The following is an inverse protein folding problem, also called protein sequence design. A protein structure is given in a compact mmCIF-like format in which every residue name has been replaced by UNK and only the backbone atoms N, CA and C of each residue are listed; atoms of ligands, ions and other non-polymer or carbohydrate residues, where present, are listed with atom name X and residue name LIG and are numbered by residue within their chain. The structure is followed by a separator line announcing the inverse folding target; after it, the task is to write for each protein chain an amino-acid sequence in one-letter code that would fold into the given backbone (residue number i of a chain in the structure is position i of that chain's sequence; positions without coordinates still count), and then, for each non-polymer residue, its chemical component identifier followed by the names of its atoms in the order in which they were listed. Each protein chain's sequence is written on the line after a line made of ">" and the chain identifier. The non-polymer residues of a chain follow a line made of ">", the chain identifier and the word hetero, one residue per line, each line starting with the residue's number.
data_IF_749193257089
#
_entry.id   IF_749193257089
#
_cell.length_a   1.000
_cell.length_b   1.000
_cell.length_c   1.000
_cell.angle_alpha   90.00
_cell.angle_beta   90.00
_cell.angle_gamma   90.00
#
_symmetry.space_group_name_H-M   'P 1'
#
loop_
_entity.id
_entity.type
_entity.pdbx_description
1 polymer ?
#
# COMPACT_ATOMS: atom_id res chain seq x y z
N UNK A 1 -48.41 6.62 -28.83
CA UNK A 1 -47.34 6.67 -29.01
C UNK A 1 -46.91 5.42 -28.48
N UNK A 2 -46.25 4.85 -29.93
CA UNK A 2 -45.88 3.38 -29.45
C UNK A 2 -45.22 3.24 -29.12
N UNK A 3 -44.39 2.86 -27.93
CA UNK A 3 -43.08 2.35 -26.95
C UNK A 3 -42.86 1.41 -28.13
N UNK A 4 -41.47 1.66 -28.47
CA UNK A 4 -40.80 0.76 -29.73
C UNK A 4 -39.85 -0.59 -28.58
N UNK A 5 -40.55 -1.97 -28.90
CA UNK A 5 -40.83 -2.78 -28.65
C UNK A 5 -39.83 -3.15 -27.10
N UNK A 6 -38.65 -2.66 -27.81
CA UNK A 6 -36.90 -2.72 -26.65
C UNK A 6 -37.24 -1.69 -25.70
N UNK A 7 -37.90 -0.58 -25.48
CA UNK A 7 -37.52 0.72 -24.85
C UNK A 7 -38.41 0.17 -23.09
N UNK A 8 -38.95 -0.70 -23.25
CA UNK A 8 -39.62 -1.08 -21.85
C UNK A 8 -38.53 -2.12 -21.44
N UNK A 9 -37.82 -2.91 -22.05
CA UNK A 9 -36.63 -3.97 -21.30
C UNK A 9 -35.13 -3.03 -21.10
N UNK A 10 -35.53 -1.98 -21.90
CA UNK A 10 -34.06 -1.20 -21.43
C UNK A 10 -34.00 -0.30 -20.36
N UNK A 11 -35.33 0.27 -19.76
CA UNK A 11 -35.54 0.85 -18.50
C UNK A 11 -35.21 -0.45 -17.40
N UNK A 12 -35.75 -0.96 -17.62
CA UNK A 12 -35.75 -2.10 -16.19
C UNK A 12 -34.41 -2.54 -15.89
N UNK A 13 -33.48 -3.35 -17.45
CA UNK A 13 -32.45 -3.29 -17.47
C UNK A 13 -31.08 -2.34 -16.76
N UNK A 14 -31.58 -0.89 -16.93
CA UNK A 14 -30.72 0.21 -16.65
C UNK A 14 -30.36 0.31 -15.24
N UNK A 15 -31.06 -0.23 -14.16
CA UNK A 15 -31.12 -0.36 -12.79
C UNK A 15 -30.36 -1.61 -12.30
N UNK A 16 -29.87 -2.47 -13.05
CA UNK A 16 -29.32 -3.67 -12.41
C UNK A 16 -28.06 -3.52 -13.03
N UNK A 17 -28.34 -3.10 -14.49
CA UNK A 17 -26.31 -2.53 -15.12
C UNK A 17 -26.14 -1.14 -14.23
N UNK A 18 -27.00 -0.26 -13.73
CA UNK A 18 -26.21 0.94 -13.17
C UNK A 18 -25.17 0.46 -11.91
N UNK A 19 -26.14 -0.55 -10.74
CA UNK A 19 -25.50 -0.99 -9.49
C UNK A 19 -24.54 -1.60 -10.10
N UNK A 20 -24.34 -2.90 -11.19
CA UNK A 20 -22.79 -3.34 -11.80
C UNK A 20 -22.26 -2.83 -11.92
N UNK A 21 -22.03 -1.81 -12.65
CA UNK A 21 -21.38 -0.81 -13.06
C UNK A 21 -20.58 0.42 -12.23
N UNK A 22 -21.52 0.84 -11.22
CA UNK A 22 -20.99 1.68 -9.92
C UNK A 22 -20.18 0.58 -9.00
N UNK A 23 -21.18 -0.38 -9.33
CA UNK A 23 -19.38 -1.57 -7.76
C UNK A 23 -18.74 -1.97 -8.58
N UNK A 24 -18.50 -2.73 -9.62
CA UNK A 24 -17.12 -2.76 -10.21
C UNK A 24 -16.31 -1.88 -10.40
N UNK A 25 -16.76 0.06 -10.31
CA UNK A 25 -16.09 0.83 -11.05
C UNK A 25 -14.91 1.20 -9.32
N UNK A 26 -16.00 1.47 -8.55
CA UNK A 26 -15.34 1.43 -7.37
C UNK A 26 -14.30 0.24 -7.12
N UNK A 27 -15.06 -1.11 -7.57
CA UNK A 27 -13.71 -2.03 -7.11
C UNK A 27 -12.77 -2.08 -7.66
N UNK A 28 -12.33 -1.67 -9.28
CA UNK A 28 -11.50 -1.63 -10.02
C UNK A 28 -10.63 -0.41 -8.84
N UNK A 29 -11.09 0.98 -8.92
CA UNK A 29 -10.58 1.97 -8.13
C UNK A 29 -9.97 1.97 -7.10
N UNK A 30 -10.43 0.90 -6.12
CA UNK A 30 -9.54 0.75 -4.55
C UNK A 30 -8.62 -0.33 -4.92
N UNK A 31 -8.79 -1.50 -5.58
CA UNK A 31 -8.48 -3.12 -5.44
C UNK A 31 -7.38 -2.97 -6.34
N UNK A 32 -6.77 -2.00 -6.64
CA UNK A 32 -5.44 -2.01 -7.96
C UNK A 32 -5.21 -2.97 -8.54
N UNK A 33 -5.72 -3.83 -9.14
CA UNK A 33 -5.60 -5.59 -9.54
C UNK A 33 -5.32 -5.43 -10.70
N UNK A 34 -5.70 -4.11 -11.14
CA UNK A 34 -4.95 -3.78 -12.72
C UNK A 34 -3.37 -3.05 -12.69
N UNK A 35 -3.42 -2.31 -11.47
CA UNK A 35 -1.86 -1.82 -11.31
C UNK A 35 -1.23 -3.09 -10.84
N UNK A 36 -0.14 -3.36 -11.50
CA UNK A 36 1.42 -3.72 -11.46
C UNK A 36 1.77 -2.76 -10.52
N UNK A 37 2.37 -3.25 -9.08
CA UNK A 37 3.35 -2.27 -8.65
C UNK A 37 4.77 -2.10 -9.21
N UNK A 38 5.26 -1.67 -10.45
CA UNK A 38 5.98 -1.06 -10.78
C UNK A 38 6.73 0.13 -10.51
N UNK A 39 6.83 -0.25 -9.15
CA UNK A 39 7.91 0.89 -8.07
C UNK A 39 9.03 0.03 -8.19
N UNK A 40 9.51 -0.76 -8.33
CA UNK A 40 10.77 -1.31 -8.66
C UNK A 40 11.70 -0.08 -8.94
N UNK A 41 12.03 0.86 -8.33
CA UNK A 41 13.52 1.38 -8.47
C UNK A 41 14.36 0.75 -7.51
N UNK A 42 15.32 0.24 -8.53
CA UNK A 42 16.74 -0.34 -8.25
C UNK A 42 16.94 1.01 -7.91
N UNK A 43 17.40 0.78 -6.86
CA UNK A 43 17.92 2.14 -6.39
C UNK A 43 19.62 1.86 -6.33
N UNK A 44 20.12 1.72 -7.24
CA UNK A 44 21.54 1.67 -7.82
C UNK A 44 22.47 2.04 -6.52
N UNK A 45 22.37 1.10 -5.34
CA UNK A 45 23.00 1.96 -3.99
C UNK A 45 25.33 1.21 -4.57
N UNK A 46 25.51 2.55 -5.01
CA UNK A 46 27.40 2.65 -5.03
C UNK A 46 27.67 2.14 -3.59
N UNK A 47 28.52 1.08 -3.45
CA UNK A 47 28.81 0.60 -2.19
C UNK A 47 30.68 2.05 -2.14
N UNK A 48 30.00 3.10 -1.80
CA UNK A 48 31.28 3.76 -1.54
C UNK A 48 32.54 3.27 -0.49
N UNK A 49 33.61 3.25 -0.48
CA UNK A 49 34.30 2.56 0.45
C UNK A 49 34.21 3.44 1.76
N UNK A 50 33.97 2.44 2.51
CA UNK A 50 33.69 2.64 3.99
C UNK A 50 35.29 2.81 4.26
N UNK A 51 35.70 3.77 4.26
CA UNK A 51 36.97 3.76 5.42
C UNK A 51 36.88 4.74 6.66
N UNK A 52 36.88 3.45 7.54
CA UNK A 52 36.79 3.65 8.52
C UNK A 52 37.42 2.45 9.42
N UNK A 53 37.74 2.48 10.98
CA UNK A 53 37.84 1.17 11.60
C UNK A 53 36.19 0.68 12.15
N UNK A 54 35.97 -0.18 11.44
CA UNK A 54 34.41 -0.94 11.62
C UNK A 54 35.01 -1.74 13.74
N UNK A 55 34.68 -1.40 14.15
CA UNK A 55 34.50 -1.72 15.67
C UNK A 55 33.43 -2.46 15.80
N UNK A 56 32.96 -3.49 15.43
CA UNK A 56 32.30 -4.64 16.11
C UNK A 56 31.71 -4.50 17.60
N UNK A 57 30.13 -3.83 17.67
CA UNK A 57 30.18 -3.47 19.34
C UNK A 57 29.06 -4.11 19.57
N UNK A 58 28.09 -4.84 18.63
CA UNK A 58 27.32 -5.97 19.42
C UNK A 58 26.89 -6.97 17.70
N UNK A 59 26.32 -8.07 18.34
CA UNK A 59 25.39 -8.96 16.90
C UNK A 59 24.17 -9.32 17.80
N UNK A 60 23.06 -9.14 17.17
CA UNK A 60 22.10 -9.77 17.53
C UNK A 60 21.84 -11.02 16.30
N UNK A 61 21.59 -12.19 17.40
CA UNK A 61 21.24 -13.69 16.57
C UNK A 61 20.18 -13.89 17.28
N UNK A 62 18.92 -13.80 16.59
CA UNK A 62 17.56 -14.39 16.88
C UNK A 62 16.77 -13.39 17.77
N UNK A 63 16.40 -12.26 17.34
CA UNK A 63 15.61 -12.10 17.72
C UNK A 63 14.47 -11.88 18.75
N UNK A 64 14.51 -12.92 20.00
CA UNK A 64 13.47 -13.28 21.14
C UNK A 64 12.36 -11.67 21.42
N UNK A 65 12.91 -10.51 20.89
CA UNK A 65 12.06 -9.60 21.79
C UNK A 65 11.13 -9.26 21.39
N UNK A 66 10.04 -8.88 21.74
CA UNK A 66 8.86 -8.58 21.35
C UNK A 66 8.51 -6.98 20.66
N UNK A 67 9.61 -6.61 21.60
CA UNK A 67 9.34 -4.68 21.40
C UNK A 67 11.11 -4.56 21.42
N UNK A 68 11.26 -3.33 20.43
CA UNK A 68 12.24 -2.45 20.77
C UNK A 68 12.71 -1.52 21.51
N UNK A 69 13.70 -1.83 22.72
CA UNK A 69 13.87 -0.89 23.44
C UNK A 69 13.92 0.43 22.91
N UNK A 70 13.04 1.45 23.98
CA UNK A 70 13.03 2.73 23.76
C UNK A 70 11.71 3.33 22.77
N UNK A 71 10.84 2.12 22.47
CA UNK A 71 10.30 2.56 21.21
C UNK A 71 9.12 3.44 21.88
N UNK A 72 8.40 4.23 21.06
CA UNK A 72 7.08 5.13 20.87
C UNK A 72 5.99 5.13 20.90
N UNK A 73 5.82 3.30 20.70
CA UNK A 73 4.51 2.68 20.35
C UNK A 73 3.08 3.67 21.34
N UNK A 74 3.37 3.65 22.14
CA UNK A 74 2.12 4.40 23.35
C UNK A 74 2.34 6.11 23.35
N UNK A 75 3.43 6.88 23.22
CA UNK A 75 3.84 8.12 22.75
C UNK A 75 3.91 8.44 21.41
N UNK A 76 2.98 8.38 20.28
CA UNK A 76 2.94 8.63 19.06
C UNK A 76 3.74 10.38 18.54
N UNK A 77 3.74 11.52 19.51
CA UNK A 77 4.05 12.81 19.39
C UNK A 77 5.84 12.76 20.04
N UNK A 78 5.99 11.93 20.33
CA UNK A 78 7.59 11.96 20.89
C UNK A 78 8.31 11.58 19.87
N UNK A 79 9.08 12.72 19.32
CA UNK A 79 10.21 12.32 18.12
C UNK A 79 10.88 11.03 18.87
N UNK A 80 11.69 10.35 18.01
CA UNK A 80 12.64 9.49 18.56
C UNK A 80 13.98 10.55 18.24
N UNK A 81 14.91 10.50 19.05
CA UNK A 81 16.33 11.58 19.10
C UNK A 81 16.85 10.43 18.39
N UNK A 82 18.16 10.95 17.55
CA UNK A 82 19.24 9.99 17.03
C UNK A 82 20.31 10.25 18.33
N UNK A 83 21.36 9.47 18.16
CA UNK A 83 22.43 9.24 19.03
C UNK A 83 23.05 10.22 18.42
N UNK A 84 23.26 11.12 18.94
CA UNK A 84 24.66 12.23 18.33
C UNK A 84 25.93 11.90 18.89
#
# INVERSE_FOLDING_TARGET
>A
MQAESGTPWILLAAGPVGAVAVYWGLFRYYRNTDKSHSFERETLIESQPIVGHETKFDTVRGTERREVSGNNVSKHRQRVRRLD
#
